data_IF_408834241072
#
_entry.id   IF_408834241072
#
_cell.length_a   1.000
_cell.length_b   1.000
_cell.length_c   1.000
_cell.angle_alpha   90.00
_cell.angle_beta   90.00
_cell.angle_gamma   90.00
#
_symmetry.space_group_name_H-M   'P 1'
#
loop_
_entity.id
_entity.type
_entity.pdbx_description
1 polymer ?
#
# COMPACT_ATOMS: atom_id res chain seq x y z
N UNK A 1 11.64 34.29 -25.35
CA UNK A 1 12.05 33.86 -24.35
C UNK A 1 11.20 34.71 -23.30
N UNK A 2 10.59 35.57 -23.13
CA UNK A 2 9.78 36.44 -21.98
C UNK A 2 8.45 35.37 -21.48
N UNK A 3 8.06 35.20 -23.03
CA UNK A 3 6.53 34.13 -22.47
C UNK A 3 6.92 32.44 -21.38
N UNK A 4 7.94 32.18 -22.00
CA UNK A 4 8.18 30.84 -20.85
C UNK A 4 8.59 31.24 -19.46
N UNK A 5 9.56 32.22 -19.16
CA UNK A 5 9.64 32.99 -17.84
C UNK A 5 8.47 33.40 -17.02
N UNK A 6 7.23 34.06 -17.58
CA UNK A 6 5.85 33.98 -17.10
C UNK A 6 5.10 33.03 -17.04
N UNK A 7 5.13 31.46 -18.14
CA UNK A 7 4.78 30.40 -17.49
C UNK A 7 5.49 29.52 -16.69
N UNK A 8 6.57 29.49 -16.31
CA UNK A 8 7.26 29.15 -14.99
C UNK A 8 6.95 29.76 -13.51
N UNK A 9 6.85 31.12 -14.00
CA UNK A 9 6.32 31.86 -12.70
C UNK A 9 4.70 31.25 -12.36
N UNK A 10 3.85 31.59 -13.35
CA UNK A 10 2.62 31.07 -13.04
C UNK A 10 2.46 29.55 -12.42
N UNK A 11 3.66 28.02 -12.90
CA UNK A 11 3.53 27.20 -12.60
C UNK A 11 4.26 27.10 -10.73
N UNK A 12 5.17 27.65 -10.66
CA UNK A 12 5.59 28.11 -9.32
C UNK A 12 4.43 28.55 -8.22
N UNK A 13 3.52 29.39 -8.41
CA UNK A 13 2.40 29.82 -7.83
C UNK A 13 1.11 28.78 -7.13
N UNK A 14 1.00 27.95 -8.36
CA UNK A 14 -0.12 26.70 -8.28
C UNK A 14 -0.20 26.07 -7.22
N UNK A 15 0.92 25.56 -6.18
CA UNK A 15 0.95 24.60 -4.95
C UNK A 15 0.52 25.23 -3.87
N UNK A 16 0.43 26.64 -4.01
CA UNK A 16 0.01 27.40 -2.48
C UNK A 16 -1.60 27.72 -2.65
N UNK A 17 -1.97 27.35 -3.54
CA UNK A 17 -3.70 26.73 -3.65
C UNK A 17 -4.27 25.57 -2.75
N UNK A 18 -3.16 24.71 -2.78
CA UNK A 18 -3.18 23.03 -2.13
C UNK A 18 -3.35 23.40 -0.85
N UNK A 19 -4.33 23.66 -0.25
CA UNK A 19 -4.52 23.66 1.36
C UNK A 19 -5.18 22.64 1.48
N UNK A 20 -5.17 21.11 1.81
CA UNK A 20 -6.01 19.99 2.35
C UNK A 20 -5.87 20.19 3.29
N UNK A 21 -6.85 20.38 4.01
CA UNK A 21 -7.80 20.54 5.22
C UNK A 21 -8.16 19.27 6.22
N UNK A 22 -7.71 18.90 6.81
CA UNK A 22 -9.16 17.54 7.42
C UNK A 22 -9.27 18.18 8.79
N UNK A 23 -10.78 17.91 8.69
CA UNK A 23 -11.62 17.49 9.50
C UNK A 23 -11.87 16.42 10.58
N UNK A 24 -12.12 16.49 11.85
CA UNK A 24 -12.36 14.99 12.99
C UNK A 24 -13.65 15.61 13.22
N UNK A 25 -14.72 14.79 13.23
CA UNK A 25 -16.10 15.52 14.26
C UNK A 25 -15.85 13.52 14.89
N UNK A 26 -16.80 13.45 15.93
CA UNK A 26 -17.11 12.49 17.18
C UNK A 26 -18.39 12.91 17.39
N UNK A 27 -19.19 12.14 16.95
CA UNK A 27 -20.90 12.06 17.11
C UNK A 27 -20.99 11.71 18.35
N UNK A 28 -22.43 11.55 19.29
CA UNK A 28 -22.73 11.19 20.22
C UNK A 28 -22.54 9.81 20.91
N UNK A 29 -22.57 8.61 19.77
CA UNK A 29 -22.14 7.14 20.11
C UNK A 29 -20.19 6.58 20.19
N UNK A 30 -19.86 8.05 19.88
CA UNK A 30 -18.44 8.06 20.17
C UNK A 30 -17.54 7.53 18.97
N UNK A 31 -18.47 7.64 17.48
CA UNK A 31 -17.71 7.40 16.59
C UNK A 31 -17.01 8.47 15.67
N UNK A 32 -16.00 8.05 15.21
CA UNK A 32 -14.84 9.34 14.46
C UNK A 32 -14.96 9.36 12.86
N UNK A 33 -15.65 10.21 12.36
CA UNK A 33 -15.40 10.48 11.22
C UNK A 33 -14.47 11.83 10.59
N UNK A 34 -13.51 11.35 9.55
CA UNK A 34 -12.53 12.55 8.82
C UNK A 34 -13.54 12.84 7.56
N UNK A 35 -12.89 13.81 7.81
CA UNK A 35 -13.30 14.52 6.24
C UNK A 35 -12.37 15.48 5.39
N UNK A 36 -12.45 15.46 4.47
CA UNK A 36 -11.52 16.49 3.57
C UNK A 36 -12.12 18.22 3.08
N UNK A 37 -13.35 18.13 3.58
CA UNK A 37 -14.43 19.26 3.56
C UNK A 37 -14.70 19.42 4.58
N UNK A 38 -15.26 20.65 4.81
CA UNK A 38 -15.90 21.28 6.15
C UNK A 38 -17.40 20.18 6.64
N UNK A 39 -17.08 19.49 7.79
CA UNK A 39 -18.88 19.28 8.28
C UNK A 39 -19.07 19.52 9.33
N UNK A 40 -20.34 19.56 9.65
CA UNK A 40 -21.34 19.51 10.92
C UNK A 40 -20.48 19.41 11.91
N UNK A 41 -19.58 20.63 13.20
CA UNK A 41 -19.41 19.61 14.51
C UNK A 41 -18.13 19.12 14.11
N UNK A 42 -17.59 19.37 13.37
CA UNK A 42 -16.01 18.77 12.56
C UNK A 42 -15.03 19.80 13.09
N UNK A 43 -14.28 19.62 14.11
CA UNK A 43 -13.08 20.34 13.91
C UNK A 43 -11.82 20.10 13.15
N UNK A 44 -10.97 21.00 12.71
CA UNK A 44 -10.15 21.48 12.14
C UNK A 44 -8.83 20.48 12.82
N UNK A 45 -8.70 19.45 11.90
CA UNK A 45 -7.09 19.03 12.66
C UNK A 45 -5.96 20.01 11.96
N UNK A 46 -4.99 20.05 13.35
CA UNK A 46 -3.63 20.83 13.30
C UNK A 46 -2.66 19.53 13.41
N UNK A 47 -1.98 19.01 12.21
CA UNK A 47 -1.55 17.73 12.36
C UNK A 47 0.11 18.83 13.31
N UNK A 48 0.06 18.26 14.15
CA UNK A 48 1.31 18.57 14.65
C UNK A 48 2.61 17.93 14.10
N UNK A 49 3.95 18.64 13.74
CA UNK A 49 5.09 17.40 12.86
C UNK A 49 5.43 16.03 13.58
N UNK A 50 4.97 15.00 13.08
CA UNK A 50 4.98 14.03 13.43
C UNK A 50 6.93 13.92 14.13
N UNK A 51 6.58 13.23 15.26
CA UNK A 51 7.78 13.15 16.01
C UNK A 51 9.11 12.37 14.56
N UNK A 52 10.14 12.59 14.36
CA UNK A 52 11.13 12.05 13.59
C UNK A 52 12.13 11.23 14.07
N UNK A 53 11.55 10.99 15.18
CA UNK A 53 12.38 9.37 15.92
C UNK A 53 12.65 8.41 14.80
N UNK A 54 13.94 7.95 15.13
CA UNK A 54 14.44 6.60 14.28
C UNK A 54 13.66 6.16 15.16
N UNK A 55 12.58 4.84 14.71
CA UNK A 55 12.22 3.62 14.93
C UNK A 55 12.96 2.76 16.16
N UNK A 56 12.51 2.50 16.99
CA UNK A 56 13.25 1.53 17.60
C UNK A 56 13.77 0.43 17.37
N UNK A 57 15.42 0.15 16.64
CA UNK A 57 15.79 -0.99 16.37
C UNK A 57 15.05 -2.46 16.63
N UNK A 58 14.60 -2.79 15.32
CA UNK A 58 13.57 -4.10 15.45
C UNK A 58 14.22 -5.24 16.03
N UNK A 59 13.74 -5.12 17.13
CA UNK A 59 14.35 -6.44 17.95
C UNK A 59 14.03 -7.97 17.30
N UNK A 60 14.91 -8.43 16.95
CA UNK A 60 14.59 -9.90 16.02
C UNK A 60 13.78 -10.43 16.44
N UNK A 61 12.76 -10.94 16.31
CA UNK A 61 11.24 -11.34 17.02
C UNK A 61 11.98 -12.48 17.57
N UNK A 62 11.13 -12.88 18.76
CA UNK A 62 11.57 -13.47 19.94
C UNK A 62 11.49 -15.10 18.98
N UNK A 63 12.16 -16.15 19.17
CA UNK A 63 12.23 -17.59 18.87
C UNK A 63 10.74 -17.93 18.90
N UNK A 64 9.99 -18.67 17.66
CA UNK A 64 8.64 -18.94 18.18
C UNK A 64 8.34 -20.12 19.47
N UNK A 65 7.22 -19.76 19.92
CA UNK A 65 7.07 -20.28 21.62
C UNK A 65 7.65 -21.43 21.23
N UNK A 66 8.27 -22.13 22.41
CA UNK A 66 8.63 -23.77 22.83
C UNK A 66 7.71 -24.63 22.74
N UNK A 67 6.09 -24.08 22.37
CA UNK A 67 5.09 -24.98 22.69
C UNK A 67 4.55 -25.00 20.70
N UNK A 68 5.47 -24.21 19.82
CA UNK A 68 4.64 -24.11 18.20
C UNK A 68 4.22 -25.34 17.50
N UNK A 69 3.87 -25.78 17.33
CA UNK A 69 3.87 -26.97 16.50
C UNK A 69 4.68 -26.94 15.43
N UNK A 70 5.98 -27.16 14.99
CA UNK A 70 6.77 -27.52 14.03
C UNK A 70 6.60 -28.48 13.41
N UNK A 71 6.54 -28.70 11.56
CA UNK A 71 5.96 -29.26 10.62
C UNK A 71 8.04 -29.33 10.32
N UNK A 72 8.06 -30.94 10.17
CA UNK A 72 9.48 -31.20 9.67
C UNK A 72 9.96 -31.11 8.26
N UNK A 73 11.07 -31.07 8.42
CA UNK A 73 11.77 -30.34 7.33
C UNK A 73 11.68 -31.14 6.03
N UNK A 74 11.19 -32.68 6.09
CA UNK A 74 10.80 -33.50 5.20
C UNK A 74 9.00 -32.99 4.25
N UNK A 75 8.05 -32.81 5.34
CA UNK A 75 7.21 -32.69 5.02
C UNK A 75 6.91 -31.20 4.19
N UNK A 76 8.04 -30.28 4.81
CA UNK A 76 8.05 -28.95 4.31
C UNK A 76 8.44 -28.91 2.87
N UNK A 77 9.56 -29.90 2.43
CA UNK A 77 10.34 -30.00 1.33
C UNK A 77 9.06 -30.07 0.17
N UNK A 78 8.73 -31.38 0.81
CA UNK A 78 7.77 -32.15 -0.30
C UNK A 78 6.12 -31.39 -0.60
N UNK A 79 5.73 -30.82 0.01
CA UNK A 79 5.12 -29.38 -0.12
C UNK A 79 5.79 -28.48 -1.15
N UNK A 80 7.17 -27.93 -0.77
CA UNK A 80 7.43 -26.52 -1.70
C UNK A 80 7.41 -27.10 -3.24
N UNK A 81 7.96 -28.70 -3.22
CA UNK A 81 8.46 -29.50 -4.52
C UNK A 81 6.75 -29.55 -5.12
N UNK A 82 5.60 -29.86 -4.40
CA UNK A 82 4.38 -29.91 -4.79
C UNK A 82 4.14 -28.63 -5.82
N UNK A 83 4.00 -27.80 -4.69
CA UNK A 83 3.57 -26.61 -5.12
C UNK A 83 4.52 -25.34 -6.24
N UNK A 84 6.14 -25.92 -6.56
CA UNK A 84 6.76 -25.74 -7.58
C UNK A 84 6.48 -26.57 -8.93
N UNK A 85 5.39 -27.73 -8.86
CA UNK A 85 5.21 -28.45 -9.50
C UNK A 85 3.89 -27.88 -10.36
N UNK A 86 3.00 -27.04 -9.37
CA UNK A 86 1.20 -27.35 -9.43
C UNK A 86 1.73 -26.01 -10.78
N UNK A 87 2.40 -24.40 -9.81
CA UNK A 87 2.50 -23.73 -10.69
C UNK A 87 3.37 -23.64 -11.92
N UNK A 88 4.40 -24.82 -12.41
CA UNK A 88 4.97 -24.40 -13.49
C UNK A 88 4.00 -25.35 -14.68
N UNK A 89 2.92 -26.42 -14.09
CA UNK A 89 1.54 -26.94 -14.84
C UNK A 89 0.67 -25.52 -15.44
N UNK A 90 0.70 -24.88 -14.37
CA UNK A 90 -0.20 -23.52 -14.69
C UNK A 90 0.26 -22.78 -15.57
N UNK A 91 1.34 -22.39 -15.41
CA UNK A 91 2.11 -21.19 -16.44
C UNK A 91 2.47 -22.42 -17.81
N UNK A 92 2.69 -23.49 -17.98
CA UNK A 92 2.83 -24.02 -19.00
C UNK A 92 1.33 -24.10 -20.19
N UNK A 93 0.16 -24.15 -19.41
CA UNK A 93 -1.06 -23.77 -19.60
C UNK A 93 -1.21 -22.58 -20.23
N UNK A 94 -0.80 -21.47 -19.65
CA UNK A 94 -1.14 -20.30 -19.62
C UNK A 94 0.01 -19.70 -21.20
N UNK A 95 1.13 -20.21 -20.67
CA UNK A 95 2.09 -19.80 -22.42
C UNK A 95 1.11 -20.34 -23.78
N UNK A 96 0.74 -21.61 -23.46
CA UNK A 96 0.07 -22.79 -24.94
C UNK A 96 -1.15 -21.98 -24.97
N UNK A 97 -2.56 -21.63 -24.00
CA UNK A 97 -3.55 -20.47 -24.04
C UNK A 97 -3.01 -19.21 -25.16
N UNK A 98 -2.05 -18.87 -24.52
CA UNK A 98 -1.43 -17.38 -24.85
C UNK A 98 -0.85 -17.43 -26.58
N UNK A 99 -0.19 -18.44 -26.94
CA UNK A 99 0.16 -18.99 -28.38
C UNK A 99 -1.10 -19.23 -28.99
N UNK A 100 -2.19 -20.14 -28.51
CA UNK A 100 -3.37 -20.00 -29.41
C UNK A 100 -4.07 -18.91 -29.74
N UNK A 101 -4.08 -18.23 -28.77
CA UNK A 101 -4.79 -17.08 -29.19
C UNK A 101 -4.27 -16.21 -29.83
N UNK A 102 -2.87 -15.81 -29.82
CA UNK A 102 -2.02 -15.46 -30.98
C UNK A 102 -2.45 -15.58 -32.30
N UNK A 103 -2.39 -16.92 -32.48
CA UNK A 103 -2.51 -17.50 -33.62
C UNK A 103 -4.08 -17.39 -34.19
N UNK A 104 -4.89 -17.21 -33.41
CA UNK A 104 -6.21 -17.21 -34.06
C UNK A 104 -6.53 -15.48 -34.16
N UNK A 105 -5.76 -14.91 -33.67
CA UNK A 105 -5.90 -13.13 -34.42
C UNK A 105 -5.20 -12.69 -35.80
N UNK A 106 -4.56 -13.81 -35.87
CA UNK A 106 -4.57 -13.86 -37.87
C UNK A 106 -5.15 -14.25 -38.53
#
# INVERSE_FOLDING_TARGET
MMKLGYLLAMLCICPLLAQAEIYKAVDADGHVTYSSTPIKGGKKIILEPLPTMVPPARSRSAASPEGFPRVDGETQKGRDDTRRKILQDELNTEEKLLEEAKQSLK
#
